data_IF_546299289550
#
_entry.id   IF_546299289550
#
_cell.length_a   1.000
_cell.length_b   1.000
_cell.length_c   1.000
_cell.angle_alpha   90.00
_cell.angle_beta   90.00
_cell.angle_gamma   90.00
#
_symmetry.space_group_name_H-M   'P 1'
#
loop_
_entity.id
_entity.type
_entity.pdbx_description
1 polymer ?
#
# COMPACT_ATOMS: atom_id res chain seq x y z
N UNK A 1 1.42 -6.90 -18.60
CA UNK A 1 2.65 -7.61 -18.25
C UNK A 1 1.43 -8.40 -17.38
N UNK A 2 1.36 -9.56 -16.98
CA UNK A 2 1.11 -10.49 -15.81
C UNK A 2 2.25 -10.92 -15.55
N UNK A 3 2.54 -10.72 -13.71
CA UNK A 3 3.53 -11.41 -13.44
C UNK A 3 2.77 -12.39 -12.44
N UNK A 4 3.40 -13.88 -12.57
CA UNK A 4 3.20 -15.13 -11.25
C UNK A 4 3.40 -14.76 -10.35
N UNK A 5 2.01 -14.61 -9.24
CA UNK A 5 2.33 -14.54 -8.12
C UNK A 5 2.76 -15.32 -7.45
N UNK A 6 3.80 -14.89 -6.01
CA UNK A 6 4.20 -15.87 -5.28
C UNK A 6 3.43 -16.53 -4.51
N UNK A 7 3.82 -18.22 -4.72
CA UNK A 7 3.16 -18.80 -3.56
C UNK A 7 3.68 -19.25 -1.80
N UNK A 8 4.77 -19.09 -2.31
CA UNK A 8 5.77 -19.38 -1.52
C UNK A 8 7.38 -19.10 -1.02
N UNK A 9 7.88 -18.98 0.27
CA UNK A 9 9.23 -18.37 0.19
C UNK A 9 8.96 -17.01 0.99
N UNK A 10 7.89 -16.92 1.96
CA UNK A 10 7.63 -15.61 2.47
C UNK A 10 8.51 -15.38 3.89
N UNK A 11 9.26 -14.56 4.20
CA UNK A 11 10.12 -14.45 5.27
C UNK A 11 9.81 -13.22 5.96
N UNK A 12 9.69 -12.87 7.34
CA UNK A 12 9.27 -12.12 7.71
C UNK A 12 10.66 -11.40 7.83
N UNK A 13 10.86 -10.25 7.58
CA UNK A 13 11.83 -9.32 7.79
C UNK A 13 12.94 -8.66 8.82
N UNK A 14 13.91 -9.35 9.53
CA UNK A 14 14.08 -9.03 10.58
C UNK A 14 14.91 -7.92 11.04
N UNK A 15 15.39 -6.88 9.85
CA UNK A 15 16.21 -5.75 9.94
C UNK A 15 15.44 -4.67 10.51
N UNK A 16 16.24 -3.36 10.41
CA UNK A 16 15.50 -2.13 10.58
C UNK A 16 14.36 -1.73 9.84
N UNK A 17 13.06 -1.49 10.62
CA UNK A 17 11.85 -1.82 9.82
C UNK A 17 11.47 0.21 9.67
N UNK A 18 12.16 0.89 10.53
CA UNK A 18 11.75 2.34 10.29
C UNK A 18 11.53 2.28 9.36
N UNK A 19 10.61 3.96 9.45
CA UNK A 19 10.04 4.35 8.51
C UNK A 19 11.02 5.20 7.37
N UNK A 20 12.26 5.62 7.76
CA UNK A 20 13.56 6.19 6.87
C UNK A 20 14.29 4.63 6.17
N UNK A 21 14.60 3.45 6.78
CA UNK A 21 14.75 2.58 5.78
C UNK A 21 13.75 2.07 4.87
N UNK A 22 12.39 1.85 5.19
CA UNK A 22 11.46 1.59 3.99
C UNK A 22 12.07 2.34 3.08
N UNK A 23 11.62 3.78 3.40
CA UNK A 23 11.63 4.64 2.06
C UNK A 23 12.70 4.75 1.43
N UNK A 24 14.03 4.50 1.94
CA UNK A 24 15.69 4.15 1.22
C UNK A 24 15.25 2.82 0.46
N UNK A 25 14.63 1.40 1.03
CA UNK A 25 14.16 0.57 -0.08
C UNK A 25 13.27 1.14 -1.11
N UNK A 26 12.30 1.22 -1.01
CA UNK A 26 11.47 1.52 -1.62
C UNK A 26 11.96 2.20 -3.09
N UNK A 27 12.43 3.47 -2.58
CA UNK A 27 13.13 4.37 -3.43
C UNK A 27 14.72 3.41 -4.49
N UNK A 28 14.42 2.36 -3.89
CA UNK A 28 15.57 2.01 -4.76
C UNK A 28 15.45 0.74 -5.22
N UNK A 29 14.06 0.37 -5.25
CA UNK A 29 13.08 -0.89 -5.39
C UNK A 29 12.71 0.11 -7.35
N UNK A 30 12.64 -0.83 -8.06
CA UNK A 30 11.93 -0.80 -9.38
C UNK A 30 10.94 -1.63 -9.71
N UNK A 31 10.10 -1.76 -10.26
CA UNK A 31 9.36 -2.46 -11.44
C UNK A 31 9.57 -4.40 -11.23
N UNK A 32 11.06 -4.34 -11.65
CA UNK A 32 12.18 -5.38 -12.03
C UNK A 32 12.64 -5.76 -11.00
N UNK A 33 12.48 -4.93 -10.10
CA UNK A 33 13.32 -5.75 -8.47
C UNK A 33 13.37 -7.46 -8.17
N UNK A 34 14.38 -7.92 -7.99
CA UNK A 34 14.43 -9.39 -7.60
C UNK A 34 13.77 -9.46 -6.65
N UNK A 35 13.73 -8.78 -5.56
CA UNK A 35 13.21 -8.46 -4.39
C UNK A 35 11.46 -8.49 -4.33
N UNK A 36 10.60 -8.79 -4.01
CA UNK A 36 9.48 -8.21 -3.78
C UNK A 36 9.13 -8.45 -2.14
N UNK A 37 8.18 -7.47 -1.98
CA UNK A 37 7.91 -7.18 -0.39
C UNK A 37 6.06 -6.72 -0.04
N UNK A 38 5.58 -7.38 0.93
CA UNK A 38 4.38 -6.98 1.06
C UNK A 38 4.81 -5.81 2.57
N UNK A 39 4.40 -4.96 3.03
CA UNK A 39 4.43 -3.96 4.08
C UNK A 39 3.21 -3.66 4.62
N UNK A 40 3.33 -3.84 6.13
CA UNK A 40 1.96 -3.64 7.17
C UNK A 40 2.65 -2.25 7.89
N UNK A 41 2.07 -1.49 7.31
CA UNK A 41 2.04 -0.18 7.35
C UNK A 41 0.95 1.01 7.86
N UNK A 42 1.38 2.19 8.54
CA UNK A 42 0.25 3.01 8.77
C UNK A 42 0.66 4.62 7.87
N UNK A 43 -0.68 4.34 7.11
CA UNK A 43 -0.23 5.34 5.92
C UNK A 43 -1.26 6.67 5.67
N UNK A 44 -1.00 7.89 6.13
CA UNK A 44 -1.43 9.10 5.35
C UNK A 44 -1.80 9.51 4.17
N UNK A 45 -2.66 10.09 3.53
CA UNK A 45 -2.94 10.25 2.23
C UNK A 45 -3.11 11.67 2.12
N UNK A 46 -1.66 12.21 1.65
CA UNK A 46 -1.39 13.28 1.93
C UNK A 46 -2.50 14.67 0.69
N UNK A 47 -2.86 15.62 1.40
CA UNK A 47 -3.80 16.70 0.89
C UNK A 47 -3.22 17.27 -0.73
N UNK A 48 -2.87 17.16 -0.99
CA UNK A 48 -2.05 17.60 -2.51
C UNK A 48 -2.38 16.36 -3.30
N UNK A 49 -2.67 15.31 -2.75
CA UNK A 49 -3.02 14.16 -4.01
C UNK A 49 -4.75 14.09 -3.75
N UNK A 50 -5.12 14.58 -2.85
CA UNK A 50 -6.93 14.15 -2.79
C UNK A 50 -7.29 15.02 -3.71
N UNK A 51 -7.67 16.20 -4.35
CA UNK A 51 -8.23 16.60 -5.59
C UNK A 51 -7.72 15.70 -7.18
N UNK A 52 -6.32 15.10 -7.21
CA UNK A 52 -5.98 14.40 -8.45
C UNK A 52 -6.72 12.93 -8.12
N UNK A 53 -7.01 12.46 -6.89
CA UNK A 53 -7.38 11.26 -6.71
C UNK A 53 -8.95 11.04 -6.54
N UNK A 54 -9.47 12.21 -6.49
CA UNK A 54 -10.59 12.11 -5.75
C UNK A 54 -11.70 10.66 -6.28
N UNK A 55 -11.20 10.87 -7.63
CA UNK A 55 -12.37 9.46 -8.56
C UNK A 55 -12.07 8.47 -8.37
N UNK A 56 -10.34 7.92 -8.19
CA UNK A 56 -10.54 6.70 -7.38
C UNK A 56 -9.18 6.69 -6.68
N UNK A 57 -9.43 7.26 -5.64
CA UNK A 57 -8.28 6.69 -4.28
C UNK A 57 -7.69 5.30 -4.29
N UNK A 58 -6.20 5.26 -4.26
CA UNK A 58 -5.48 4.15 -4.11
C UNK A 58 -6.18 4.03 -2.93
N UNK A 59 -5.59 2.25 -2.15
CA UNK A 59 -5.73 2.10 -0.91
C UNK A 59 -6.86 1.48 -0.55
N UNK A 60 -7.53 1.20 -1.23
CA UNK A 60 -8.89 0.70 -0.73
C UNK A 60 -9.15 -0.15 0.71
N UNK A 61 -9.87 -0.30 1.02
CA UNK A 61 -9.86 -0.78 2.31
C UNK A 61 -11.52 -1.38 2.62
N UNK A 62 -11.82 -2.50 3.06
CA UNK A 62 -12.86 -2.98 3.82
C UNK A 62 -13.50 -2.46 4.58
N UNK A 63 -14.48 -1.69 4.88
CA UNK A 63 -15.16 -0.58 5.87
C UNK A 63 -16.62 -0.57 5.51
N UNK A 64 -17.62 -0.70 6.34
CA UNK A 64 -19.34 -0.51 6.33
C UNK A 64 -19.51 0.96 6.11
N UNK A 65 -19.51 1.54 4.94
CA UNK A 65 -19.96 2.67 4.55
C UNK A 65 -21.16 3.27 5.24
N UNK A 66 -20.98 4.46 5.63
CA UNK A 66 -22.73 5.27 6.10
C UNK A 66 -24.01 4.92 5.34
N UNK A 67 -24.85 3.90 5.50
CA UNK A 67 -25.91 3.79 5.47
C UNK A 67 -26.11 2.25 4.67
N UNK A 68 -24.76 1.69 4.61
CA UNK A 68 -25.02 -0.06 4.82
C UNK A 68 -24.79 -0.69 5.39
N UNK A 69 -25.33 -1.58 5.92
CA UNK A 69 -25.03 -2.75 6.96
C UNK A 69 -23.88 -3.85 6.84
N UNK A 70 -23.83 -4.12 5.33
CA UNK A 70 -22.39 -5.12 4.68
C UNK A 70 -21.11 -4.46 4.31
N UNK A 71 -19.86 -4.92 5.38
CA UNK A 71 -18.74 -4.47 4.60
C UNK A 71 -18.37 -4.29 2.76
N UNK A 72 -18.14 -3.25 2.62
CA UNK A 72 -17.80 -3.03 1.20
C UNK A 72 -16.25 -2.84 1.13
N UNK A 73 -15.63 -3.11 -0.38
CA UNK A 73 -14.24 -2.58 -0.42
C UNK A 73 -14.53 -0.99 -1.06
N UNK A 74 -14.18 0.31 0.12
CA UNK A 74 -14.22 1.36 -0.28
C UNK A 74 -13.07 2.15 -0.58
N UNK A 75 -13.04 2.53 -1.57
CA UNK A 75 -11.77 3.55 -1.39
C UNK A 75 -12.21 4.78 -0.94
N UNK A 76 -11.22 5.41 -0.24
CA UNK A 76 -11.19 6.45 0.81
C UNK A 76 -10.30 7.14 0.76
N UNK A 77 -10.08 8.81 0.96
CA UNK A 77 -8.93 9.00 1.07
C UNK A 77 -8.26 9.58 2.94
N UNK A 78 -9.25 8.59 3.64
CA UNK A 78 -8.69 8.30 4.83
C UNK A 78 -7.62 7.76 5.31
N UNK A 79 -6.61 7.91 6.40
CA UNK A 79 -5.63 7.62 7.48
C UNK A 79 -5.92 6.28 7.65
N UNK A 80 -5.15 5.00 6.71
CA UNK A 80 -5.11 3.72 7.11
C UNK A 80 -3.88 3.37 8.60
N UNK A 81 -4.30 2.45 9.07
CA UNK A 81 -3.56 1.48 10.27
C UNK A 81 -3.65 -0.11 9.64
N UNK A 82 -2.00 -0.15 10.11
CA UNK A 82 -1.58 -1.79 9.65
C UNK A 82 -2.37 -1.97 8.64
N UNK A 83 -2.24 -1.00 7.38
CA UNK A 83 -2.33 -1.57 5.98
C UNK A 83 -1.62 -2.27 4.96
N UNK A 84 -1.93 -3.57 4.81
CA UNK A 84 -1.13 -4.76 3.88
C UNK A 84 -1.12 -4.37 2.71
N UNK A 85 0.07 -3.99 2.14
CA UNK A 85 0.16 -3.41 0.57
C UNK A 85 1.59 -4.09 0.12
N UNK A 86 1.69 -4.29 -0.93
CA UNK A 86 2.25 -4.22 -2.43
C UNK A 86 3.41 -3.24 -2.34
N UNK A 87 4.38 -3.00 -1.99
CA UNK A 87 5.52 -2.19 -2.36
C UNK A 87 5.36 -1.31 -3.73
N UNK A 88 5.09 -1.79 -4.91
CA UNK A 88 5.07 -1.39 -5.99
C UNK A 88 3.50 -0.07 -6.14
N UNK A 89 2.59 -0.70 -5.47
CA UNK A 89 1.74 0.53 -5.05
C UNK A 89 1.90 1.38 -4.35
N UNK A 90 2.76 1.11 -3.61
CA UNK A 90 3.43 3.09 -3.09
C UNK A 90 4.46 3.78 -4.02
N UNK A 91 5.04 2.61 -4.78
CA UNK A 91 5.93 4.30 -5.60
C UNK A 91 5.12 4.58 -6.81
N UNK A 92 4.36 4.08 -7.16
CA UNK A 92 2.79 5.03 -7.78
C UNK A 92 2.81 6.29 -6.94
N UNK A 93 3.00 6.06 -5.54
CA UNK A 93 2.17 7.62 -5.24
C UNK A 93 3.70 9.01 -5.11
N UNK A 94 4.42 9.17 -5.63
CA UNK A 94 5.86 9.84 -5.39
C UNK A 94 5.65 10.78 -6.36
#
# INVERSE_FOLDING_TARGET
MSKFLPKDGFHWYTGDISVAHINTMLNNMDDESDVDMVLEIDVSYPEKLHDQHNDLPYLPEKMVPTGSKLPKLTANLQYKINYVVHYTKLIHYS
#
